data_IF_567564235159
#
_entry.id   IF_567564235159
#
_cell.length_a   1.000
_cell.length_b   1.000
_cell.length_c   1.000
_cell.angle_alpha   90.00
_cell.angle_beta   90.00
_cell.angle_gamma   90.00
#
_symmetry.space_group_name_H-M   'P 1'
#
loop_
_entity.id
_entity.type
_entity.pdbx_description
1 polymer ?
#
# COMPACT_ATOMS: atom_id res chain seq x y z
N UNK A 1 -6.89 -1.58 -16.05
CA UNK A 1 -7.09 -1.35 -14.56
C UNK A 1 -7.59 0.28 -14.08
N UNK A 2 -8.31 -0.27 -12.87
CA UNK A 2 -8.43 1.08 -12.36
C UNK A 2 -7.62 2.03 -12.00
N UNK A 3 -7.56 2.90 -12.29
CA UNK A 3 -6.44 4.08 -11.53
C UNK A 3 -7.23 4.18 -10.27
N UNK A 4 -6.45 4.59 -9.30
CA UNK A 4 -6.61 4.68 -7.65
C UNK A 4 -7.04 6.28 -7.56
N UNK A 5 -8.13 6.12 -7.15
CA UNK A 5 -8.55 7.91 -7.58
C UNK A 5 -7.82 8.66 -6.42
N UNK A 6 -6.62 8.18 -5.42
CA UNK A 6 -5.58 9.39 -5.35
C UNK A 6 -4.61 9.50 -5.98
N UNK A 7 -4.33 9.16 -6.94
CA UNK A 7 -3.44 9.76 -7.93
C UNK A 7 -3.73 10.97 -8.27
N UNK A 8 -4.94 11.44 -8.47
CA UNK A 8 -5.57 12.71 -8.89
C UNK A 8 -5.68 13.82 -7.40
N UNK A 9 -5.37 13.57 -6.57
CA UNK A 9 -5.40 13.99 -5.16
C UNK A 9 -4.54 15.75 -5.38
N UNK A 10 -4.72 16.64 -4.79
CA UNK A 10 -3.79 17.60 -4.32
C UNK A 10 -2.94 17.45 -3.79
N UNK A 11 -2.28 16.20 -3.33
CA UNK A 11 -0.61 15.43 -3.00
C UNK A 11 -1.67 13.85 -4.03
N UNK A 12 -0.40 13.41 -4.22
CA UNK A 12 -0.46 12.35 -5.14
C UNK A 12 -0.49 10.90 -4.16
N UNK A 13 -1.38 10.21 -3.74
CA UNK A 13 -1.34 8.90 -3.41
C UNK A 13 -2.20 7.75 -3.91
N UNK A 14 -1.45 6.48 -2.77
CA UNK A 14 -2.25 5.04 -2.97
C UNK A 14 -2.96 4.66 -1.95
N UNK A 15 -4.18 4.18 -1.73
CA UNK A 15 -4.51 4.22 -0.42
C UNK A 15 -4.54 2.40 -0.32
N UNK A 16 -4.64 1.49 0.99
CA UNK A 16 -5.00 0.57 1.37
C UNK A 16 -5.56 0.31 2.50
N UNK A 17 -6.48 0.13 2.69
CA UNK A 17 -7.26 -0.25 4.12
C UNK A 17 -6.64 -1.37 4.78
N UNK A 18 -4.97 -1.07 6.15
CA UNK A 18 -4.77 -2.52 6.52
C UNK A 18 -6.01 -2.77 7.80
N UNK A 19 -7.33 -2.86 8.10
CA UNK A 19 -8.05 -2.21 9.19
C UNK A 19 -7.44 -2.51 10.90
N UNK A 20 -6.50 -1.22 10.65
CA UNK A 20 -5.97 -0.68 12.24
C UNK A 20 -6.81 -0.14 12.97
N UNK A 21 -7.90 0.49 12.64
CA UNK A 21 -8.87 1.39 13.68
C UNK A 21 -8.29 2.33 13.62
N UNK A 22 -7.21 2.85 13.52
CA UNK A 22 -6.87 4.32 13.86
C UNK A 22 -7.76 5.33 13.24
N UNK A 23 -8.40 5.21 12.27
CA UNK A 23 -9.59 6.17 12.13
C UNK A 23 -10.51 5.86 12.57
N UNK A 24 -11.25 4.80 13.13
CA UNK A 24 -12.41 4.36 13.92
C UNK A 24 -11.70 5.12 15.54
N UNK A 25 -11.02 5.16 16.00
CA UNK A 25 -10.38 5.89 17.40
C UNK A 25 -9.70 7.00 17.30
N UNK A 26 -9.85 7.90 16.24
CA UNK A 26 -8.99 9.01 16.26
C UNK A 26 -9.90 10.57 16.81
N UNK A 27 -11.57 10.31 17.55
CA UNK A 27 -11.69 10.80 18.31
C UNK A 27 -12.33 12.41 17.58
N UNK A 28 -11.98 12.89 16.78
CA UNK A 28 -12.13 14.06 16.56
C UNK A 28 -12.91 14.39 15.34
N UNK A 29 -13.75 13.33 14.50
CA UNK A 29 -14.11 13.86 13.18
C UNK A 29 -15.69 13.29 13.82
N UNK A 30 -16.85 13.58 12.74
CA UNK A 30 -18.14 13.00 12.61
C UNK A 30 -18.23 12.06 11.34
N UNK A 31 -18.72 10.86 11.82
CA UNK A 31 -19.12 9.91 10.58
C UNK A 31 -20.46 10.34 10.38
N UNK A 32 -20.53 10.98 9.25
CA UNK A 32 -21.83 11.35 8.27
C UNK A 32 -23.30 10.48 8.41
N UNK A 33 -23.85 9.84 8.44
CA UNK A 33 -24.80 8.71 7.82
C UNK A 33 -25.78 9.76 6.85
N UNK A 34 -25.62 8.78 5.18
CA UNK A 34 -27.04 9.29 4.63
C UNK A 34 -28.36 8.49 4.73
N UNK A 35 -29.31 8.85 3.89
CA UNK A 35 -30.68 8.05 4.27
C UNK A 35 -30.67 7.26 3.66
N UNK A 36 -31.18 6.02 5.00
CA UNK A 36 -31.18 4.48 4.74
C UNK A 36 -29.69 4.30 5.05
N UNK A 37 -28.49 4.21 5.76
CA UNK A 37 -27.51 3.91 6.41
C UNK A 37 -27.84 2.96 7.68
N UNK A 38 -28.18 3.61 8.21
CA UNK A 38 -28.97 3.28 9.78
C UNK A 38 -29.37 1.92 9.51
N UNK A 39 -30.61 2.00 8.80
CA UNK A 39 -31.71 0.78 8.50
C UNK A 39 -31.12 -0.40 8.10
N UNK A 40 -29.54 -0.46 6.87
CA UNK A 40 -28.80 -1.38 6.29
C UNK A 40 -27.93 -1.58 7.78
N UNK A 41 -27.23 -1.00 8.30
CA UNK A 41 -26.54 -1.48 9.22
C UNK A 41 -26.60 -1.93 10.64
N UNK A 42 -28.57 -1.40 10.74
CA UNK A 42 -29.06 -2.17 11.71
C UNK A 42 -29.44 -3.94 10.94
N UNK A 43 -30.27 -3.90 10.06
CA UNK A 43 -29.76 -5.27 9.38
C UNK A 43 -29.34 -6.04 8.94
N UNK A 44 -27.91 -5.26 9.03
CA UNK A 44 -26.85 -6.15 9.17
C UNK A 44 -26.16 -7.11 10.25
N UNK A 45 -26.61 -6.07 11.26
CA UNK A 45 -26.32 -6.57 12.45
C UNK A 45 -27.51 -7.15 13.32
N UNK A 46 -28.82 -7.67 12.51
CA UNK A 46 -29.99 -8.35 13.04
C UNK A 46 -30.43 -7.41 14.13
N UNK A 47 -30.67 -6.08 14.01
CA UNK A 47 -31.14 -5.67 15.09
C UNK A 47 -32.84 -4.31 14.11
N UNK A 48 -33.19 -3.73 15.48
CA UNK A 48 -34.40 -2.72 14.31
C UNK A 48 -33.42 -1.59 14.29
N UNK A 49 -33.71 -0.58 13.42
CA UNK A 49 -32.99 1.00 12.98
C UNK A 49 -33.42 1.95 14.18
N UNK A 50 -34.42 1.97 15.19
CA UNK A 50 -34.71 2.47 16.60
C UNK A 50 -33.38 2.01 17.34
N UNK A 51 -32.93 0.55 17.66
CA UNK A 51 -31.87 -0.19 18.53
C UNK A 51 -30.70 0.42 18.14
N UNK A 52 -30.52 0.36 16.43
CA UNK A 52 -29.34 0.66 16.06
C UNK A 52 -29.20 2.13 16.50
N UNK A 53 -30.30 3.08 16.10
CA UNK A 53 -30.30 4.54 16.27
C UNK A 53 -29.45 5.13 17.80
N UNK A 54 -30.93 4.35 18.77
CA UNK A 54 -30.24 4.51 20.28
C UNK A 54 -28.71 4.43 20.68
N UNK A 55 -27.95 2.90 19.95
CA UNK A 55 -26.92 2.86 20.67
C UNK A 55 -25.61 3.07 20.19
N UNK A 56 -25.75 3.20 18.28
CA UNK A 56 -24.59 3.75 17.81
C UNK A 56 -25.16 4.93 16.73
N UNK A 57 -25.97 5.53 17.09
CA UNK A 57 -26.13 7.19 16.35
C UNK A 57 -26.09 8.45 16.91
N UNK A 58 -25.65 9.43 16.98
CA UNK A 58 -26.21 10.50 17.34
C UNK A 58 -26.16 11.74 16.58
N UNK A 59 -27.20 12.67 16.93
CA UNK A 59 -27.56 13.76 15.86
C UNK A 59 -26.91 15.10 16.85
N UNK A 60 -25.71 15.65 15.49
CA UNK A 60 -25.36 16.94 16.21
C UNK A 60 -25.38 17.93 14.60
N UNK A 61 -25.37 19.23 14.91
CA UNK A 61 -25.13 20.52 14.15
C UNK A 61 -23.79 20.05 12.81
N UNK A 62 -24.15 20.41 11.67
CA UNK A 62 -23.04 19.77 10.57
C UNK A 62 -22.30 21.74 9.98
N UNK A 63 -21.03 21.67 10.80
CA UNK A 63 -20.46 23.00 10.62
C UNK A 63 -20.59 23.28 8.93
N UNK A 64 -20.25 22.50 8.08
CA UNK A 64 -20.12 22.62 6.84
C UNK A 64 -21.61 22.93 6.40
N UNK A 65 -22.58 22.76 6.58
CA UNK A 65 -24.11 22.75 6.34
C UNK A 65 -24.93 24.30 7.32
N UNK A 66 -24.36 25.07 7.79
CA UNK A 66 -24.58 26.22 8.68
C UNK A 66 -26.07 25.63 9.74
N UNK A 67 -24.76 24.29 10.56
CA UNK A 67 -25.47 24.00 11.73
C UNK A 67 -26.90 23.02 11.88
N UNK A 68 -26.98 22.60 10.73
CA UNK A 68 -28.01 21.69 10.48
C UNK A 68 -27.75 20.19 10.85
N UNK A 69 -28.83 19.63 11.83
CA UNK A 69 -28.11 18.70 12.26
C UNK A 69 -28.80 17.38 11.70
N UNK A 70 -27.67 16.63 12.03
CA UNK A 70 -27.40 15.60 10.97
C UNK A 70 -26.74 14.52 11.68
N UNK A 71 -27.40 12.93 11.19
CA UNK A 71 -26.96 11.55 11.73
C UNK A 71 -25.56 11.47 12.09
N UNK A 72 -24.67 10.89 12.93
CA UNK A 72 -23.57 10.49 12.79
C UNK A 72 -23.39 9.64 13.77
N UNK A 73 -22.42 8.60 13.11
CA UNK A 73 -22.02 7.15 14.07
C UNK A 73 -21.63 8.00 15.51
N UNK A 74 -22.11 7.32 16.75
CA UNK A 74 -21.58 7.27 17.94
C UNK A 74 -20.21 7.26 18.32
N UNK A 75 -19.03 7.68 19.16
CA UNK A 75 -18.21 7.50 19.71
C UNK A 75 -18.59 6.96 21.36
N UNK A 76 -17.89 5.79 21.50
CA UNK A 76 -17.79 5.76 23.23
C UNK A 76 -17.07 7.06 23.78
N UNK A 77 -17.64 7.01 25.29
CA UNK A 77 -17.64 8.06 26.13
C UNK A 77 -15.92 7.55 26.99
N UNK A 78 -16.10 6.17 26.99
CA UNK A 78 -15.30 5.51 27.99
C UNK A 78 -13.62 5.49 27.63
N UNK A 79 -13.01 5.79 28.14
CA UNK A 79 -11.29 5.58 28.18
C UNK A 79 -10.83 6.72 27.11
N UNK A 80 -11.13 7.66 26.81
CA UNK A 80 -10.76 9.03 26.61
C UNK A 80 -11.59 9.88 25.26
N UNK A 81 -12.43 9.03 25.05
CA UNK A 81 -13.22 9.42 23.67
C UNK A 81 -13.24 8.56 22.26
N UNK A 82 -14.02 8.95 21.47
CA UNK A 82 -13.33 8.70 20.22
C UNK A 82 -13.42 7.30 19.82
N UNK A 83 -13.47 6.47 20.03
CA UNK A 83 -13.44 4.94 19.63
C UNK A 83 -15.18 4.92 19.15
N UNK A 84 -14.56 4.49 17.95
CA UNK A 84 -17.28 4.42 17.43
C UNK A 84 -17.36 2.94 18.44
N UNK A 85 -18.56 3.12 18.49
CA UNK A 85 -19.42 2.47 19.22
C UNK A 85 -19.49 0.82 18.71
N UNK A 86 -19.33 0.95 17.16
CA UNK A 86 -19.35 -0.33 15.93
C UNK A 86 -17.83 -1.04 16.16
N UNK A 87 -16.75 -0.91 16.81
CA UNK A 87 -15.26 -1.00 16.82
C UNK A 87 -15.35 -2.23 17.92
N UNK A 88 -15.09 -3.66 17.89
CA UNK A 88 -14.58 -4.34 18.57
C UNK A 88 -13.85 -4.74 18.97
N UNK A 89 -13.34 -5.81 20.22
CA UNK A 89 -12.05 -6.37 20.44
C UNK A 89 -11.40 -4.98 20.19
N UNK A 90 -9.81 -5.41 19.34
CA UNK A 90 -8.82 -4.64 19.08
C UNK A 90 -9.28 -3.31 18.20
N UNK A 91 -9.59 -4.00 17.20
CA UNK A 91 -10.04 -3.28 15.95
C UNK A 91 -11.01 -3.79 15.15
N UNK A 92 -11.82 -4.30 14.93
CA UNK A 92 -12.86 -5.19 14.39
C UNK A 92 -13.75 -4.44 14.34
N UNK A 93 -14.17 -4.21 12.88
CA UNK A 93 -15.66 -3.43 13.10
C UNK A 93 -16.75 -4.26 12.60
N UNK A 94 -17.63 -4.36 13.44
CA UNK A 94 -19.04 -5.21 13.02
C UNK A 94 -19.89 -4.59 11.97
N UNK A 95 -19.25 -3.96 11.33
CA UNK A 95 -20.43 -3.75 10.07
C UNK A 95 -19.67 -3.53 8.96
N UNK A 96 -18.88 -3.76 8.70
CA UNK A 96 -17.10 -3.52 8.22
C UNK A 96 -17.65 -3.80 6.73
N UNK A 97 -18.26 -4.70 6.22
CA UNK A 97 -19.33 -4.60 4.51
C UNK A 97 -20.34 -3.95 4.64
N UNK A 98 -20.61 -3.64 5.58
CA UNK A 98 -22.04 -2.71 5.72
C UNK A 98 -21.88 -1.13 6.30
N UNK A 99 -20.89 -0.75 5.81
CA UNK A 99 -20.12 0.48 6.38
C UNK A 99 -20.75 1.30 6.20
N UNK A 100 -21.24 2.82 6.58
CA UNK A 100 -21.75 3.89 6.05
C UNK A 100 -20.63 4.41 4.03
N UNK A 101 -20.82 5.24 3.68
CA UNK A 101 -20.64 5.56 2.48
C UNK A 101 -18.95 6.56 2.95
N UNK A 102 -19.13 7.19 3.66
CA UNK A 102 -18.58 8.02 5.04
C UNK A 102 -17.57 6.95 5.03
N UNK A 103 -17.13 5.82 5.80
CA UNK A 103 -16.18 5.30 6.09
C UNK A 103 -15.81 4.39 4.81
N UNK A 104 -16.49 4.31 3.57
CA UNK A 104 -16.02 3.89 3.03
C UNK A 104 -15.45 4.28 1.44
N UNK A 105 -15.37 5.15 1.56
CA UNK A 105 -14.70 6.24 0.58
C UNK A 105 -13.63 7.14 1.66
N UNK A 106 -13.42 7.10 2.79
CA UNK A 106 -12.24 7.39 3.15
C UNK A 106 -10.75 6.72 2.98
N UNK A 107 -9.85 7.27 1.99
CA UNK A 107 -9.36 8.70 2.32
C UNK A 107 -9.93 9.51 1.15
N UNK A 108 -10.80 9.27 -0.13
CA UNK A 108 -10.97 9.93 -1.05
C UNK A 108 -11.88 11.08 -0.62
N UNK A 109 -11.99 11.57 0.49
CA UNK A 109 -13.63 12.89 0.87
C UNK A 109 -12.51 13.95 0.10
N UNK A 110 -13.69 14.75 -0.84
CA UNK A 110 -13.44 16.35 -0.82
C UNK A 110 -11.75 17.31 -0.14
N UNK A 111 -12.39 16.83 1.17
CA UNK A 111 -11.66 17.49 2.18
C UNK A 111 -9.89 16.99 2.36
N UNK A 112 -9.78 15.79 1.92
CA UNK A 112 -8.40 15.62 1.77
C UNK A 112 -7.75 15.28 -0.01
N UNK A 113 -8.71 14.85 -0.55
CA UNK A 113 -8.24 15.21 -2.19
C UNK A 113 -8.05 16.36 -2.62
N UNK A 114 -8.64 17.62 -1.61
CA UNK A 114 -8.62 19.22 -2.39
C UNK A 114 -7.46 19.75 -1.69
N UNK A 115 -7.28 19.66 -0.22
CA UNK A 115 -6.83 20.52 0.59
C UNK A 115 -5.62 19.62 1.24
N UNK A 116 -4.38 20.30 0.98
CA UNK A 116 -2.86 19.64 1.32
C UNK A 116 -2.98 19.53 2.99
N UNK A 117 -3.72 20.44 3.97
CA UNK A 117 -3.56 20.41 5.20
C UNK A 117 -4.44 18.97 5.80
N UNK A 118 -5.36 19.16 4.95
CA UNK A 118 -6.33 17.77 5.01
C UNK A 118 -5.67 16.27 4.56
N UNK A 119 -5.51 16.14 3.26
CA UNK A 119 -4.16 15.36 3.27
C UNK A 119 -3.12 15.15 4.38
N UNK A 120 -2.53 15.91 4.63
CA UNK A 120 -1.59 15.47 5.72
C UNK A 120 -2.57 15.25 7.03
N UNK A 121 -3.91 15.77 7.46
CA UNK A 121 -4.31 15.10 8.93
C UNK A 121 -4.94 13.63 8.37
N UNK A 122 -5.40 13.34 7.62
CA UNK A 122 -5.15 11.68 6.58
C UNK A 122 -4.30 11.17 7.14
N UNK A 123 -3.24 11.42 6.28
CA UNK A 123 -2.18 10.84 6.18
C UNK A 123 -1.43 10.13 7.59
N UNK A 124 -1.30 11.61 8.84
CA UNK A 124 -1.22 11.36 10.04
C UNK A 124 -2.17 10.20 10.95
N UNK A 125 -3.18 10.40 10.11
CA UNK A 125 -4.07 9.17 11.00
C UNK A 125 -3.84 7.78 10.54
N UNK A 126 -4.15 7.69 9.29
CA UNK A 126 -3.54 5.96 8.64
C UNK A 126 -2.76 6.17 7.82
N UNK A 127 -2.16 4.79 8.30
CA UNK A 127 -1.24 4.25 7.99
C UNK A 127 -1.32 3.46 6.18
N UNK A 128 -2.63 3.29 5.86
CA UNK A 128 -2.56 2.79 4.86
C UNK A 128 -2.20 4.01 3.23
N UNK A 129 -2.48 4.93 3.55
CA UNK A 129 -2.11 6.01 2.62
C UNK A 129 -0.71 6.54 2.61
N UNK A 130 -0.18 5.93 1.00
CA UNK A 130 0.96 5.70 0.82
C UNK A 130 1.13 6.91 -0.56
N UNK A 131 2.11 7.88 -0.09
CA UNK A 131 2.59 8.99 -1.41
C UNK A 131 3.10 8.29 -2.31
N UNK A 132 2.63 8.64 -3.85
CA UNK A 132 2.96 8.47 -5.15
C UNK A 132 3.78 9.78 -5.83
N UNK A 133 5.08 9.33 -6.02
CA UNK A 133 5.64 10.52 -6.20
C UNK A 133 5.17 10.78 -7.87
N UNK A 134 5.60 12.53 -7.92
CA UNK A 134 5.44 13.21 -9.14
C UNK A 134 6.00 12.49 -10.19
N UNK A 135 5.63 12.71 -11.37
CA UNK A 135 6.42 12.85 -12.76
C UNK A 135 7.27 12.71 -13.07
N UNK A 136 7.25 14.40 -12.12
CA UNK A 136 8.79 15.10 -12.12
C UNK A 136 10.10 14.31 -11.68
N UNK A 137 9.53 14.01 -10.05
CA UNK A 137 10.52 13.53 -8.91
C UNK A 137 10.46 12.07 -9.37
N UNK A 138 9.80 11.38 -10.33
CA UNK A 138 10.01 9.86 -10.77
C UNK A 138 11.18 9.96 -12.20
N UNK A 139 10.80 11.39 -12.80
CA UNK A 139 11.73 11.20 -13.95
C UNK A 139 13.44 11.56 -13.50
N UNK A 140 13.42 12.61 -12.41
CA UNK A 140 14.82 12.82 -11.96
C UNK A 140 15.00 11.70 -11.53
N UNK A 141 14.67 10.91 -10.47
CA UNK A 141 14.83 9.89 -10.00
C UNK A 141 15.65 8.79 -10.68
N UNK A 142 14.51 8.46 -11.93
CA UNK A 142 14.99 7.23 -12.22
C UNK A 142 16.35 7.57 -13.57
N UNK A 143 16.83 9.26 -13.58
CA UNK A 143 18.04 9.44 -14.62
C UNK A 143 19.09 9.07 -13.18
N UNK A 144 18.59 9.24 -12.22
CA UNK A 144 19.78 9.29 -11.07
C UNK A 144 20.02 7.73 -11.02
N UNK A 145 19.17 7.02 -11.13
CA UNK A 145 19.45 5.23 -10.42
C UNK A 145 19.94 5.05 -12.07
N UNK A 146 19.55 5.13 -13.34
CA UNK A 146 20.19 4.86 -14.42
C UNK A 146 21.73 5.24 -13.77
N UNK A 147 22.49 6.40 -13.53
CA UNK A 147 23.80 6.87 -13.54
C UNK A 147 24.52 5.69 -12.08
N UNK A 148 24.03 5.49 -11.49
CA UNK A 148 24.30 4.68 -10.14
C UNK A 148 24.60 3.14 -10.45
N UNK A 149 23.30 2.46 -11.96
CA UNK A 149 23.67 1.27 -12.07
C UNK A 149 24.61 1.20 -13.22
N UNK A 150 24.88 2.54 -14.24
CA UNK A 150 26.19 2.11 -15.10
C UNK A 150 27.00 2.35 -14.48
N UNK A 151 27.51 2.87 -13.51
CA UNK A 151 28.62 2.89 -12.54
C UNK A 151 28.58 1.67 -12.56
N UNK A 152 27.76 1.11 -11.67
CA UNK A 152 28.30 -0.64 -10.94
C UNK A 152 28.31 -1.38 -11.85
N UNK A 153 27.43 -1.36 -13.52
CA UNK A 153 28.29 -2.15 -14.64
C UNK A 153 29.79 -1.66 -14.82
N UNK A 154 30.19 -0.61 -14.87
CA UNK A 154 31.72 0.01 -15.11
C UNK A 154 32.58 -1.28 -13.99
N UNK A 155 31.73 -1.07 -12.82
CA UNK A 155 32.44 -2.02 -11.72
C UNK A 155 32.54 -3.47 -11.55
N UNK A 156 31.16 -4.17 -12.28
CA UNK A 156 31.57 -5.45 -12.40
C UNK A 156 32.01 -5.89 -13.69
N UNK A 157 32.42 -4.84 -14.83
CA UNK A 157 33.29 -5.49 -16.08
C UNK A 157 34.55 -5.43 -15.32
N UNK A 158 34.87 -5.12 -14.30
CA UNK A 158 36.55 -4.78 -13.65
C UNK A 158 36.39 -6.63 -13.14
N UNK A 159 35.51 -6.88 -12.72
CA UNK A 159 35.69 -8.49 -11.57
C UNK A 159 34.95 -9.53 -12.35
N UNK A 160 34.52 -9.11 -13.67
CA UNK A 160 33.96 -10.33 -14.52
C UNK A 160 33.40 -11.36 -13.75
N UNK A 161 32.04 -11.33 -12.73
CA UNK A 161 31.36 -12.18 -12.22
C UNK A 161 30.32 -13.30 -13.48
N UNK A 162 31.02 -14.43 -12.89
CA UNK A 162 30.19 -15.12 -13.67
C UNK A 162 28.52 -15.13 -13.55
N UNK A 163 27.69 -15.06 -14.32
CA UNK A 163 26.10 -15.48 -13.88
C UNK A 163 25.93 -16.72 -14.63
N UNK A 164 26.03 -17.83 -14.05
CA UNK A 164 24.99 -19.18 -14.46
C UNK A 164 24.01 -18.69 -14.46
N UNK A 165 22.72 -17.31 -14.45
CA UNK A 165 21.69 -17.54 -15.32
C UNK A 165 20.36 -18.91 -14.31
N UNK A 166 21.23 -19.60 -13.48
CA UNK A 166 20.11 -20.61 -12.43
C UNK A 166 19.39 -20.54 -12.00
N UNK A 167 18.89 -19.42 -12.02
CA UNK A 167 17.93 -18.14 -11.25
C UNK A 167 17.63 -18.62 -9.49
N UNK A 168 18.79 -19.27 -9.15
CA UNK A 168 18.78 -19.58 -7.10
C UNK A 168 18.93 -18.28 -6.83
N UNK A 169 19.22 -17.47 -6.92
CA UNK A 169 19.55 -15.87 -6.44
C UNK A 169 17.94 -15.81 -6.55
N UNK A 170 16.94 -15.70 -7.04
CA UNK A 170 15.52 -15.46 -7.31
C UNK A 170 14.67 -16.77 -6.42
N UNK A 171 14.97 -17.47 -6.15
CA UNK A 171 14.27 -18.85 -5.49
C UNK A 171 14.25 -18.54 -3.92
N UNK A 172 14.02 -17.77 -3.79
CA UNK A 172 13.55 -16.99 -2.25
C UNK A 172 13.04 -18.25 -0.95
N UNK A 173 12.34 -18.87 -1.75
CA UNK A 173 11.58 -19.77 -0.65
C UNK A 173 12.30 -21.54 -1.17
N UNK A 174 13.41 -21.33 -1.96
CA UNK A 174 14.65 -22.71 -1.68
C UNK A 174 15.63 -22.04 -1.44
N UNK A 175 15.96 -21.18 -0.98
CA UNK A 175 16.93 -20.15 -0.83
C UNK A 175 17.41 -19.03 0.14
N UNK A 176 17.88 -19.28 1.91
CA UNK A 176 17.81 -18.33 2.59
C UNK A 176 18.32 -16.87 2.89
N UNK A 177 17.48 -16.77 1.68
CA UNK A 177 17.50 -14.88 1.57
C UNK A 177 16.37 -14.20 0.52
N UNK A 178 16.23 -13.28 0.95
CA UNK A 178 15.26 -12.69 0.86
C UNK A 178 15.74 -11.31 -0.01
N UNK A 179 15.41 -10.93 -1.55
CA UNK A 179 15.25 -9.82 -1.96
C UNK A 179 15.25 -8.61 -1.63
N UNK A 180 15.51 -7.52 -0.52
CA UNK A 180 15.05 -6.36 -0.40
C UNK A 180 15.12 -5.15 -1.32
N UNK A 181 15.01 -4.16 -1.60
CA UNK A 181 15.34 -3.27 -2.52
C UNK A 181 14.35 -1.54 -1.82
N UNK A 182 14.88 -0.77 -2.77
CA UNK A 182 14.06 0.46 -2.15
C UNK A 182 12.59 0.43 -3.16
N UNK A 183 12.11 1.73 -2.38
CA UNK A 183 10.61 1.59 -3.00
C UNK A 183 10.86 2.22 -5.03
N UNK A 184 12.06 3.23 -4.55
CA UNK A 184 12.39 3.99 -6.40
C UNK A 184 13.01 3.21 -6.92
N UNK A 185 13.40 1.84 -6.24
CA UNK A 185 14.45 0.81 -7.47
C UNK A 185 12.77 0.10 -8.06
N UNK A 186 12.07 -0.12 -7.05
CA UNK A 186 10.52 -0.98 -7.78
C UNK A 186 9.64 -0.60 -8.42
N UNK A 187 9.82 1.47 -8.39
CA UNK A 187 9.21 2.33 -9.44
C UNK A 187 9.67 2.00 -10.96
N UNK A 188 11.22 1.56 -10.57
CA UNK A 188 11.84 1.93 -11.91
C UNK A 188 11.56 0.61 -12.71
N UNK A 189 11.44 -0.58 -11.98
CA UNK A 189 11.48 -1.95 -12.11
C UNK A 189 10.23 -2.62 -13.05
N UNK A 190 8.45 -1.57 -12.29
CA UNK A 190 7.75 -1.81 -12.60
C UNK A 190 7.42 -0.82 -14.48
N UNK A 191 7.97 0.20 -14.50
CA UNK A 191 8.09 1.01 -15.45
C UNK A 191 8.93 0.45 -16.59
N UNK A 192 10.05 -0.56 -16.52
CA UNK A 192 10.74 -0.86 -17.42
C UNK A 192 10.15 -2.26 -17.94
N UNK A 193 8.93 -3.13 -17.10
CA UNK A 193 8.36 -4.29 -17.06
C UNK A 193 6.95 -4.28 -16.48
N UNK A 194 5.90 -3.28 -16.98
CA UNK A 194 4.67 -3.35 -16.27
C UNK A 194 3.91 -4.46 -16.27
N UNK A 195 4.16 -5.24 -16.75
CA UNK A 195 3.52 -6.76 -17.10
C UNK A 195 4.18 -7.69 -16.67
N UNK A 196 3.96 -8.82 -15.60
CA UNK A 196 4.48 -9.80 -15.24
C UNK A 196 3.17 -10.76 -14.74
N UNK A 197 3.41 -12.10 -15.28
CA UNK A 197 2.39 -12.98 -14.65
C UNK A 197 2.69 -13.60 -13.23
N UNK A 198 1.91 -14.22 -12.71
CA UNK A 198 1.66 -14.21 -11.25
C UNK A 198 2.48 -15.22 -10.64
N UNK A 199 2.93 -14.64 -9.40
CA UNK A 199 4.09 -15.69 -8.75
C UNK A 199 4.14 -16.64 -9.44
N UNK A 200 5.33 -17.90 -9.52
CA UNK A 200 5.34 -19.31 -9.36
C UNK A 200 5.34 -19.96 -7.76
N UNK A 201 5.67 -19.25 -7.09
CA UNK A 201 5.07 -19.64 -5.94
C UNK A 201 5.33 -18.25 -4.45
N UNK A 202 4.98 -18.58 -3.27
CA UNK A 202 4.78 -17.38 -2.62
C UNK A 202 6.05 -16.75 -2.43
N UNK A 203 6.24 -15.18 -2.31
CA UNK A 203 7.42 -15.03 -2.16
C UNK A 203 8.28 -15.13 -3.08
N UNK A 204 8.13 -15.67 -4.31
CA UNK A 204 9.24 -15.23 -5.38
C UNK A 204 8.54 -14.62 -6.73
N UNK A 205 9.59 -13.94 -6.75
CA UNK A 205 9.88 -12.53 -8.02
C UNK A 205 9.02 -12.85 -9.03
N UNK A 206 7.84 -12.05 -8.78
CA UNK A 206 6.85 -12.17 -10.58
C UNK A 206 7.59 -12.33 -11.92
N UNK A 207 8.35 -11.65 -11.72
CA UNK A 207 9.36 -11.61 -13.12
C UNK A 207 10.66 -12.90 -13.41
N UNK A 208 10.38 -14.39 -12.45
CA UNK A 208 11.26 -15.48 -12.00
C UNK A 208 10.11 -16.19 -12.95
N UNK A 209 10.28 -16.51 -14.49
CA UNK A 209 9.67 -17.50 -15.08
C UNK A 209 10.49 -18.32 -16.01
N UNK A 210 10.22 -19.75 -15.40
CA UNK A 210 10.76 -20.54 -16.26
C UNK A 210 12.29 -20.89 -15.82
N UNK A 211 12.61 -19.83 -14.63
CA UNK A 211 14.43 -20.35 -13.86
C UNK A 211 14.81 -19.38 -14.43
N UNK A 212 14.24 -18.14 -15.39
CA UNK A 212 15.08 -16.64 -15.78
C UNK A 212 14.65 -15.63 -15.33
N UNK A 213 14.94 -14.38 -15.48
CA UNK A 213 14.75 -13.41 -15.03
C UNK A 213 13.83 -12.58 -16.04
N UNK A 214 12.92 -12.50 -16.48
CA UNK A 214 12.42 -11.74 -17.56
C UNK A 214 12.29 -10.35 -17.53
N UNK A 215 12.60 -9.27 -16.50
CA UNK A 215 13.10 -7.89 -16.32
C UNK A 215 14.36 -7.43 -16.20
N UNK A 216 15.64 -8.07 -17.05
CA UNK A 216 16.83 -7.74 -16.78
C UNK A 216 17.15 -6.34 -16.62
N UNK A 217 16.52 -5.26 -17.46
CA UNK A 217 16.58 -3.97 -17.46
C UNK A 217 16.28 -3.28 -16.26
N UNK A 218 15.42 -3.89 -15.49
CA UNK A 218 14.55 -3.57 -14.37
C UNK A 218 15.20 -3.82 -12.90
N UNK A 219 16.36 -5.06 -13.05
CA UNK A 219 16.79 -5.72 -11.96
C UNK A 219 17.58 -4.40 -10.46
N UNK A 220 16.70 -4.78 -9.36
CA UNK A 220 17.28 -3.61 -8.82
C UNK A 220 18.63 -3.79 -8.47
N UNK A 221 19.45 -3.32 -7.58
CA UNK A 221 20.77 -3.56 -7.20
C UNK A 221 21.03 -4.40 -6.50
N UNK A 222 20.27 -5.56 -5.50
CA UNK A 222 20.64 -6.77 -5.11
C UNK A 222 20.50 -7.87 -6.14
N UNK A 223 19.73 -7.27 -6.99
CA UNK A 223 20.05 -8.37 -8.21
C UNK A 223 21.11 -8.61 -9.24
N UNK A 224 22.05 -7.09 -9.36
CA UNK A 224 22.91 -6.75 -9.39
C UNK A 224 24.90 -7.05 -9.08
N UNK A 225 24.35 -6.98 -8.06
CA UNK A 225 25.20 -7.32 -7.19
C UNK A 225 25.44 -8.58 -6.01
N UNK A 226 24.43 -9.76 -6.16
CA UNK A 226 24.19 -11.01 -6.26
C UNK A 226 25.07 -12.17 -7.19
N UNK A 227 26.04 -13.09 -6.83
CA UNK A 227 26.64 -14.10 -7.57
C UNK A 227 26.75 -14.99 -6.64
N UNK A 228 26.39 -16.01 -7.38
CA UNK A 228 27.24 -17.28 -6.96
C UNK A 228 28.32 -17.69 -6.31
N UNK A 229 29.29 -16.82 -6.67
CA UNK A 229 30.93 -17.35 -6.60
C UNK A 229 31.05 -16.44 -5.13
N UNK A 230 31.81 -16.71 -4.11
CA UNK A 230 32.07 -16.61 -2.74
C UNK A 230 32.98 -15.90 -2.50
N UNK A 231 34.31 -15.24 -3.63
CA UNK A 231 35.17 -14.81 -3.66
C UNK A 231 35.10 -13.55 -4.48
N UNK A 232 33.99 -12.78 -4.90
CA UNK A 232 33.64 -12.04 -4.88
C UNK A 232 32.75 -11.10 -3.59
N UNK A 233 31.98 -12.00 -3.25
CA UNK A 233 31.21 -11.74 -1.86
C UNK A 233 31.21 -10.51 -1.15
N UNK A 234 32.90 -10.03 -0.27
CA UNK A 234 32.80 -9.26 0.46
C UNK A 234 32.84 -7.59 -0.53
N UNK A 235 33.63 -8.12 -1.98
CA UNK A 235 33.89 -6.39 -2.40
C UNK A 235 32.65 -6.40 -3.26
N UNK A 236 31.28 -7.13 -3.55
CA UNK A 236 30.07 -6.57 -4.10
C UNK A 236 29.19 -5.94 -3.27
N UNK A 237 29.61 -6.66 -1.63
CA UNK A 237 28.71 -6.23 -0.15
C UNK A 237 29.28 -4.74 -0.31
N UNK A 238 29.86 -4.66 0.01
CA UNK A 238 30.91 -3.41 0.26
C UNK A 238 30.34 -2.23 -0.75
N UNK A 239 29.96 -2.95 -2.24
CA UNK A 239 29.75 -1.85 -3.12
C UNK A 239 28.41 -1.49 -3.34
N UNK A 240 27.63 -2.63 -2.55
CA UNK A 240 25.94 -2.54 -2.56
C UNK A 240 25.75 -1.03 -1.30
N UNK A 241 26.19 -1.76 -0.11
CA UNK A 241 26.03 -0.83 0.50
C UNK A 241 26.23 0.44 0.51
N UNK A 242 27.15 1.01 -0.35
CA UNK A 242 27.79 2.31 -0.79
C UNK A 242 26.52 2.55 -1.70
N UNK A 243 26.23 1.96 -3.01
CA UNK A 243 25.18 2.47 -3.55
C UNK A 243 23.61 2.61 -2.98
N UNK A 244 23.35 1.37 -2.56
CA UNK A 244 22.52 1.79 -1.41
C UNK A 244 22.74 2.79 -0.83
N UNK A 245 23.27 3.78 -0.08
CA UNK A 245 23.22 4.91 0.16
C UNK A 245 23.23 6.14 -0.39
N UNK A 246 23.70 5.66 -1.91
CA UNK A 246 23.52 6.93 -2.92
C UNK A 246 21.98 6.92 -3.38
N UNK A 247 21.50 5.67 -3.49
CA UNK A 247 19.78 5.54 -3.64
C UNK A 247 19.34 5.90 -2.69
N UNK A 248 19.25 6.03 -1.68
CA UNK A 248 18.45 6.51 -0.68
C UNK A 248 18.75 8.03 -0.17
N UNK A 249 19.89 8.34 -0.59
CA UNK A 249 20.03 9.90 -1.47
C UNK A 249 19.12 10.85 -2.41
N UNK A 250 19.39 10.08 -3.49
CA UNK A 250 18.30 10.62 -4.49
C UNK A 250 16.60 10.58 -3.56
N UNK A 251 16.48 9.66 -2.68
CA UNK A 251 14.90 9.31 -2.14
C UNK A 251 14.83 10.82 -0.75
N UNK A 252 16.22 11.40 -0.59
CA UNK A 252 15.96 12.64 0.05
C UNK A 252 16.33 13.40 -0.36
N UNK A 253 16.94 13.81 -1.50
CA UNK A 253 17.18 14.97 -2.37
C UNK A 253 15.81 15.08 -3.09
N UNK A 254 14.99 14.43 -3.55
CA UNK A 254 13.81 14.53 -4.31
C UNK A 254 12.28 14.59 -3.74
N UNK A 255 12.59 13.97 -2.28
CA UNK A 255 11.49 13.85 -1.57
C UNK A 255 10.55 12.60 -2.23
N UNK A 256 11.50 11.80 -2.43
CA UNK A 256 10.94 10.58 -3.18
C UNK A 256 10.24 9.40 -1.73
N UNK A 257 8.87 9.20 -1.84
CA UNK A 257 8.80 8.24 -0.92
C UNK A 257 9.78 6.99 -0.67
N UNK A 258 10.21 7.10 0.69
CA UNK A 258 11.39 6.06 1.10
C UNK A 258 10.24 4.90 1.50
N UNK A 259 11.09 3.80 0.95
CA UNK A 259 10.82 2.43 1.89
C UNK A 259 11.54 1.44 1.17
N UNK A 260 11.93 0.61 1.77
CA UNK A 260 12.64 -0.84 2.01
C UNK A 260 12.34 -1.71 2.69
N UNK A 261 12.09 -2.89 1.47
CA UNK A 261 11.18 -4.06 2.06
C UNK A 261 11.22 -5.47 0.63
N UNK A 262 10.95 -6.14 1.09
CA UNK A 262 10.96 -7.40 0.33
C UNK A 262 10.72 -6.92 -1.05
N UNK A 263 11.50 -7.15 -2.16
CA UNK A 263 11.03 -6.79 -3.96
C UNK A 263 9.99 -7.02 -4.19
N UNK A 264 9.72 -8.80 -4.22
CA UNK A 264 8.15 -9.15 -4.50
C UNK A 264 6.96 -8.50 -4.06
N UNK A 265 7.27 -7.81 -2.91
CA UNK A 265 5.83 -7.17 -1.81
C UNK A 265 5.97 -5.50 -2.93
N UNK A 266 7.01 -5.28 -2.78
CA UNK A 266 6.94 -4.12 -3.54
C UNK A 266 6.36 -3.76 -5.05
N UNK A 267 6.76 -5.15 -6.01
CA UNK A 267 6.11 -4.70 -7.01
C UNK A 267 4.77 -5.06 -6.78
N UNK A 268 4.06 -6.17 -6.05
CA UNK A 268 2.77 -6.31 -5.89
C UNK A 268 1.98 -5.13 -5.49
N UNK A 269 2.60 -4.25 -4.97
CA UNK A 269 2.34 -2.70 -4.17
C UNK A 269 1.81 -1.70 -5.41
N UNK A 270 2.60 -2.44 -6.57
CA UNK A 270 2.60 -1.83 -7.98
C UNK A 270 1.72 -2.37 -8.86
N UNK A 271 1.19 -3.70 -8.68
CA UNK A 271 0.30 -4.30 -9.53
C UNK A 271 1.01 -4.97 -10.48
N UNK A 272 2.01 -5.71 -10.46
CA UNK A 272 3.21 -6.33 -11.46
C UNK A 272 3.18 -7.31 -10.36
N UNK A 273 2.43 -8.69 -11.56
CA UNK A 273 2.66 -10.03 -10.84
C UNK A 273 1.30 -10.04 -9.87
N UNK A 274 0.34 -9.66 -9.66
CA UNK A 274 -1.04 -9.76 -9.15
C UNK A 274 -1.61 -10.31 -9.60
N UNK A 275 -2.39 -11.72 -9.22
CA UNK A 275 -3.14 -12.33 -10.34
C UNK A 275 -4.20 -10.97 -10.61
N UNK A 276 -5.52 -11.16 -11.36
CA UNK A 276 -6.35 -10.62 -11.76
C UNK A 276 -7.48 -11.49 -10.66
N UNK A 277 -7.50 -10.60 -9.80
CA UNK A 277 -8.17 -10.98 -8.41
C UNK A 277 -9.61 -10.92 -9.69
N UNK A 278 -10.27 -12.04 -9.55
CA UNK A 278 -11.16 -11.95 -9.91
C UNK A 278 -12.59 -10.99 -9.24
N UNK A 279 -12.95 -10.25 -10.03
CA UNK A 279 -14.33 -9.58 -9.42
C UNK A 279 -15.94 -10.82 -9.78
N UNK A 280 -15.58 -11.22 -8.30
CA UNK A 280 -16.33 -12.47 -7.82
C UNK A 280 -16.79 -11.80 -6.29
N UNK A 281 -17.78 -11.34 -6.59
CA UNK A 281 -19.06 -10.87 -5.30
C UNK A 281 -19.23 -12.64 -5.36
N UNK A 282 -18.76 -13.89 -4.52
CA UNK A 282 -18.96 -14.68 -4.27
C UNK A 282 -20.13 -14.49 -2.74
N UNK A 283 -21.39 -14.08 -3.34
CA UNK A 283 -22.70 -14.76 -2.68
C UNK A 283 -22.60 -16.36 -1.99
N UNK A 284 -21.92 -16.61 -0.73
CA UNK A 284 -22.22 -17.13 0.37
C UNK A 284 -23.53 -16.35 1.07
N UNK A 285 -24.35 -17.23 0.07
CA UNK A 285 -25.81 -17.67 0.89
C UNK A 285 -25.65 -18.97 0.33
N UNK A 286 -26.10 -19.84 1.75
CA UNK A 286 -26.57 -20.84 1.68
C UNK A 286 -26.11 -21.91 3.47
N UNK A 287 -26.68 -21.71 4.49
CA UNK A 287 -28.15 -22.66 4.16
C UNK A 287 -28.57 -23.02 5.56
N UNK A 288 -29.62 -22.60 5.60
CA UNK A 288 -30.14 -22.91 7.00
C UNK A 288 -30.79 -23.96 7.02
N UNK A 289 -31.19 -24.38 8.01
CA UNK A 289 -32.25 -25.82 8.45
C UNK A 289 -32.18 -27.70 8.09
N UNK A 290 -32.60 -28.10 8.96
CA UNK A 290 -32.88 -27.60 10.78
C UNK A 290 -32.02 -28.35 11.91
#
# INVERSE_FOLDING_TARGET
MAVDPGSKGVVPFRFSCHRCGHCCTGGEGHVWLDQGEAERMAEFLGMTADAFRRMHVRTVPDPNRGGELRETLREREEGGGGRCTLLEGRNDCSVYTARPEHCRTFPYWPSVMEDEAGFERARGTCPGIRLEPTSAQREAAFARLEAIYAELEELLAAVRPVCIARGVCCRFEEADHVLYSTGLEADYAAAKKPVAPAPEAEGRCPYHVAGRCTAREGRPLGCRTYYCDPTLQDALEATHERLLGEIRQIERDLDYPASYAPFPALLADRNVGVHAATLTHETQTEGRTP
#
